data_IF_333960799509
#
_entry.id   IF_333960799509
#
_cell.length_a   1.000
_cell.length_b   1.000
_cell.length_c   1.000
_cell.angle_alpha   90.00
_cell.angle_beta   90.00
_cell.angle_gamma   90.00
#
_symmetry.space_group_name_H-M   'P 1'
#
loop_
_entity.id
_entity.type
_entity.pdbx_description
1 polymer ?
#
# COMPACT_ATOMS: atom_id res chain seq x y z
N UNK A 1 -28.08 -30.17 -42.72
CA UNK A 1 -28.49 -30.17 -41.62
C UNK A 1 -27.28 -28.57 -41.03
N UNK A 2 -27.17 -27.55 -41.12
CA UNK A 2 -26.06 -26.59 -40.76
C UNK A 2 -25.92 -26.65 -39.38
N UNK A 3 -24.95 -27.12 -38.19
CA UNK A 3 -24.75 -26.63 -37.07
C UNK A 3 -24.48 -25.59 -36.41
N UNK A 4 -25.32 -24.94 -35.90
CA UNK A 4 -24.97 -23.45 -34.90
C UNK A 4 -23.43 -23.45 -34.18
N UNK A 5 -22.69 -23.07 -34.13
CA UNK A 5 -21.50 -22.69 -33.41
C UNK A 5 -22.05 -21.91 -32.52
N UNK A 6 -22.49 -22.39 -31.15
CA UNK A 6 -22.65 -21.19 -30.04
C UNK A 6 -20.93 -20.93 -29.38
N UNK A 7 -20.57 -19.45 -29.88
CA UNK A 7 -19.70 -18.57 -29.21
C UNK A 7 -20.11 -18.57 -27.72
N UNK A 8 -19.03 -19.41 -26.86
CA UNK A 8 -19.15 -18.70 -25.37
C UNK A 8 -18.02 -17.31 -25.36
N UNK A 9 -18.99 -16.21 -25.36
CA UNK A 9 -18.21 -14.97 -25.11
C UNK A 9 -18.10 -15.33 -23.24
N UNK A 10 -16.13 -15.51 -22.76
CA UNK A 10 -15.97 -15.33 -22.16
C UNK A 10 -15.92 -13.75 -21.42
N UNK A 11 -17.23 -13.30 -21.03
CA UNK A 11 -17.03 -11.86 -20.38
C UNK A 11 -15.74 -12.00 -19.28
N UNK A 12 -14.65 -11.41 -19.63
CA UNK A 12 -13.40 -10.81 -18.64
C UNK A 12 -14.05 -9.93 -17.59
N UNK A 13 -14.86 -10.24 -16.25
CA UNK A 13 -14.96 -9.35 -15.45
C UNK A 13 -13.91 -8.93 -15.09
N UNK A 14 -13.93 -6.96 -15.42
CA UNK A 14 -12.55 -6.62 -15.10
C UNK A 14 -12.45 -6.66 -13.65
N UNK A 15 -11.51 -7.00 -12.81
CA UNK A 15 -11.05 -6.62 -11.17
C UNK A 15 -11.24 -5.23 -11.29
N UNK A 16 -12.03 -4.62 -10.15
CA UNK A 16 -11.74 -3.34 -10.28
C UNK A 16 -10.69 -3.05 -9.24
N UNK A 17 -9.81 -2.51 -10.18
CA UNK A 17 -8.43 -2.05 -9.68
C UNK A 17 -8.65 -0.52 -9.06
N UNK A 18 -8.24 -0.99 -7.49
CA UNK A 18 -8.27 0.48 -7.34
C UNK A 18 -6.51 0.99 -7.05
N UNK A 19 -6.51 2.09 -7.75
CA UNK A 19 -5.18 3.04 -7.74
C UNK A 19 -4.77 3.47 -6.64
N UNK A 20 -3.82 3.62 -5.59
CA UNK A 20 -4.15 4.05 -4.54
C UNK A 20 -2.45 4.75 -4.65
N UNK A 21 -2.50 6.40 -4.15
CA UNK A 21 -1.04 6.96 -4.01
C UNK A 21 -0.85 7.28 -1.95
N UNK A 22 0.37 7.08 -2.08
CA UNK A 22 1.14 7.57 -0.76
C UNK A 22 1.79 8.69 -1.10
N UNK A 23 1.28 9.48 -0.12
CA UNK A 23 1.97 11.19 0.24
C UNK A 23 2.30 11.45 1.22
N UNK A 24 3.10 12.19 1.95
CA UNK A 24 3.82 12.79 2.95
C UNK A 24 4.41 11.67 3.45
N UNK A 25 4.90 11.10 3.11
CA UNK A 25 5.81 9.84 4.27
C UNK A 25 6.76 10.74 4.68
N UNK A 26 6.99 10.60 5.97
CA UNK A 26 7.98 10.87 6.60
C UNK A 26 8.49 9.75 7.42
N UNK A 27 9.60 9.43 7.63
CA UNK A 27 10.56 8.78 8.36
C UNK A 27 11.53 9.34 9.70
N UNK A 28 11.64 9.11 10.50
CA UNK A 28 12.08 9.53 11.93
C UNK A 28 12.66 8.06 12.77
N UNK A 29 14.05 8.43 12.93
CA UNK A 29 14.84 6.97 13.44
C UNK A 29 15.63 7.67 14.17
N UNK A 30 15.29 8.73 15.59
CA UNK A 30 15.92 9.10 16.43
C UNK A 30 16.31 8.04 17.58
N UNK A 31 17.38 7.91 18.29
CA UNK A 31 18.25 7.06 19.21
C UNK A 31 17.46 5.22 19.32
N UNK A 32 17.44 4.81 17.55
CA UNK A 32 17.41 3.62 17.64
C UNK A 32 16.26 3.15 17.42
N UNK A 33 14.94 4.76 17.83
CA UNK A 33 13.32 4.48 17.45
C UNK A 33 12.71 4.58 16.06
N UNK A 34 13.03 3.85 15.31
CA UNK A 34 12.34 3.98 14.02
C UNK A 34 10.76 4.41 13.90
N UNK A 35 10.44 5.39 12.88
CA UNK A 35 9.14 6.11 13.11
C UNK A 35 8.74 6.23 11.79
N UNK A 36 7.26 5.83 10.78
CA UNK A 36 6.78 6.29 9.83
C UNK A 36 5.58 7.17 10.11
N UNK A 37 5.32 7.60 9.50
CA UNK A 37 4.15 8.58 9.05
C UNK A 37 3.91 8.53 7.24
N UNK A 38 2.33 8.63 7.08
CA UNK A 38 2.41 8.55 5.51
C UNK A 38 0.82 8.91 5.45
N UNK A 39 0.08 9.35 4.26
CA UNK A 39 -1.45 9.21 3.96
C UNK A 39 -1.21 9.05 2.29
N UNK A 40 -2.80 8.47 2.30
CA UNK A 40 -3.46 7.97 1.33
C UNK A 40 -4.32 8.54 0.57
N UNK A 41 -4.46 8.82 -0.78
CA UNK A 41 -5.60 9.65 -1.75
C UNK A 41 -6.60 9.28 -1.18
N UNK A 42 -7.01 7.92 -0.95
CA UNK A 42 -8.54 7.83 -0.31
C UNK A 42 -8.66 8.27 0.81
N UNK A 43 -9.57 9.18 0.69
CA UNK A 43 -10.17 9.90 1.90
C UNK A 43 -9.60 10.33 3.14
N UNK A 44 -8.09 10.83 2.74
CA UNK A 44 -6.76 10.94 3.77
C UNK A 44 -6.45 10.40 4.53
N UNK A 45 -6.82 9.04 4.79
CA UNK A 45 -6.29 7.87 5.23
C UNK A 45 -4.93 8.12 6.04
N UNK A 46 -4.83 8.01 7.16
CA UNK A 46 -3.54 8.38 7.70
C UNK A 46 -2.71 7.37 8.22
N UNK A 47 -1.85 6.74 8.17
CA UNK A 47 -1.26 5.51 8.23
C UNK A 47 0.28 5.93 9.46
N UNK A 48 1.05 5.13 10.16
CA UNK A 48 1.82 5.94 11.36
C UNK A 48 2.10 4.11 12.29
N UNK A 49 3.77 4.23 11.95
CA UNK A 49 3.93 2.72 13.04
C UNK A 49 4.97 3.47 13.56
N UNK A 50 5.52 3.52 15.11
CA UNK A 50 6.22 3.60 15.91
C UNK A 50 6.78 2.30 16.58
N UNK A 51 8.29 2.75 17.02
CA UNK A 51 8.93 1.26 16.69
C UNK A 51 8.86 0.31 16.35
N UNK A 52 8.77 0.12 15.13
CA UNK A 52 8.54 -0.66 14.02
C UNK A 52 10.45 -1.44 13.76
N UNK A 53 10.38 -2.43 13.65
CA UNK A 53 11.02 -3.78 12.81
C UNK A 53 10.56 -3.99 11.41
N UNK A 54 11.67 -3.96 10.41
CA UNK A 54 11.37 -4.72 8.81
C UNK A 54 11.33 -5.96 9.33
N UNK A 55 10.00 -6.17 8.40
CA UNK A 55 8.99 -6.75 8.16
C UNK A 55 7.84 -6.90 9.32
N UNK A 56 7.64 -5.94 9.86
CA UNK A 56 6.18 -5.82 10.57
C UNK A 56 5.63 -5.91 9.36
N UNK A 57 4.24 -6.34 9.99
CA UNK A 57 3.05 -6.40 9.09
C UNK A 57 1.80 -6.37 9.80
N UNK A 58 0.76 -5.82 9.07
CA UNK A 58 -0.46 -5.46 9.19
C UNK A 58 -0.44 -4.32 10.40
N UNK A 59 0.52 -3.44 10.09
CA UNK A 59 0.25 -2.46 11.02
C UNK A 59 -0.89 -1.70 10.45
N UNK A 60 -1.80 -1.06 11.53
CA UNK A 60 -3.38 -0.48 11.52
C UNK A 60 -3.00 0.76 11.22
N UNK A 61 -3.40 1.39 9.58
CA UNK A 61 -3.84 3.03 9.46
C UNK A 61 -5.47 3.47 10.65
N UNK A 62 -5.50 4.80 10.53
CA UNK A 62 -6.63 5.25 11.28
C UNK A 62 -7.92 4.66 10.49
N UNK A 63 -8.38 4.50 9.21
CA UNK A 63 -9.41 3.43 8.90
C UNK A 63 -8.89 2.27 9.37
N UNK A 64 -9.82 1.42 9.89
CA UNK A 64 -9.63 -0.18 10.03
C UNK A 64 -9.47 -1.26 9.25
N UNK A 65 -10.67 -0.64 7.79
CA UNK A 65 -10.42 -0.98 6.52
C UNK A 65 -8.64 -1.30 5.85
N UNK A 66 -7.84 -0.55 6.22
CA UNK A 66 -6.43 -0.42 5.84
C UNK A 66 -5.61 -0.77 6.57
N UNK A 67 -4.77 -1.16 6.55
CA UNK A 67 -3.44 -2.07 7.13
C UNK A 67 -1.91 -1.72 6.30
N UNK A 68 -0.70 -2.18 6.62
CA UNK A 68 0.43 -1.77 5.98
C UNK A 68 1.27 -3.29 6.16
N UNK A 69 2.10 -3.38 5.77
CA UNK A 69 3.55 -3.93 5.78
C UNK A 69 4.72 -2.97 5.56
N UNK A 70 6.26 -3.08 6.39
CA UNK A 70 6.73 -2.85 6.30
C UNK A 70 8.16 -3.86 5.78
N UNK A 71 8.73 -3.97 4.53
CA UNK A 71 9.79 -4.51 4.32
C UNK A 71 10.79 -4.41 3.92
N UNK A 72 11.17 -2.66 4.01
CA UNK A 72 12.72 -2.04 3.81
C UNK A 72 13.16 -1.31 4.90
N UNK A 73 14.48 -1.29 5.13
CA UNK A 73 15.13 0.07 6.44
C UNK A 73 14.11 1.13 5.87
N UNK A 74 13.74 1.76 6.79
CA UNK A 74 13.42 3.73 6.79
C UNK A 74 11.45 3.95 5.79
N UNK A 75 11.01 2.18 5.31
CA UNK A 75 10.20 1.95 5.24
C UNK A 75 9.89 2.37 3.33
N UNK A 76 11.10 1.74 2.95
CA UNK A 76 10.77 2.12 1.74
C UNK A 76 10.62 1.49 0.82
N UNK A 77 10.07 0.01 0.98
CA UNK A 77 8.93 -0.63 1.06
C UNK A 77 7.83 -1.05 0.92
N UNK A 78 6.79 -0.63 0.98
CA UNK A 78 5.18 -0.71 1.92
C UNK A 78 4.75 -1.89 0.87
N UNK A 79 3.80 -2.52 1.66
CA UNK A 79 2.63 -3.11 0.93
C UNK A 79 1.20 -2.66 1.69
N UNK A 80 0.29 -1.89 1.08
CA UNK A 80 -1.04 -1.59 1.41
C UNK A 80 -1.73 -3.01 1.61
N UNK A 81 -2.90 -3.12 2.21
CA UNK A 81 -3.77 -4.09 2.30
C UNK A 81 -5.31 -2.95 2.47
N UNK A 82 -6.03 -3.33 1.65
CA UNK A 82 -7.37 -3.19 1.82
C UNK A 82 -8.61 -3.77 2.01
N UNK A 83 -8.97 -4.26 2.70
CA UNK A 83 -10.00 -5.44 3.15
C UNK A 83 -12.00 -4.55 3.49
N UNK A 84 -12.32 -4.99 2.03
CA UNK A 84 -13.84 -4.56 2.42
C UNK A 84 -14.59 -5.77 1.77
N UNK A 85 -15.65 -5.76 2.85
CA UNK A 85 -16.18 -7.18 2.73
C UNK A 85 -16.34 -8.67 2.73
N UNK A 86 -14.63 -8.30 2.99
CA UNK A 86 -14.16 -9.73 3.22
C UNK A 86 -13.22 -9.93 1.99
N UNK A 87 -12.92 -9.01 1.28
CA UNK A 87 -12.22 -9.47 0.09
C UNK A 87 -11.18 -8.01 0.46
N UNK A 88 -9.76 -8.80 -0.07
CA UNK A 88 -8.55 -8.01 0.60
C UNK A 88 -7.80 -7.62 -0.81
N UNK A 89 -7.32 -6.68 -1.07
CA UNK A 89 -6.35 -5.82 -2.31
C UNK A 89 -5.36 -5.65 -1.79
N UNK A 90 -4.00 -5.54 -2.40
CA UNK A 90 -2.41 -5.23 -1.85
C UNK A 90 -2.02 -5.04 -3.25
N UNK A 91 -1.22 -4.09 -2.79
CA UNK A 91 -0.09 -2.98 -4.00
C UNK A 91 0.88 -2.45 -2.73
N UNK A 92 2.33 -2.89 -3.92
CA UNK A 92 3.33 -2.51 -3.33
C UNK A 92 3.70 -1.28 -4.17
N UNK A 93 4.51 -0.72 -2.59
CA UNK A 93 5.28 0.77 -2.82
C UNK A 93 6.23 0.51 -2.65
N UNK A 94 7.15 1.15 -3.69
CA UNK A 94 8.43 2.20 -3.02
C UNK A 94 8.58 3.28 -3.12
N UNK A 95 8.64 3.35 -1.80
CA UNK A 95 8.86 5.33 -1.70
C UNK A 95 10.21 6.00 -1.33
N UNK A 96 10.59 6.87 -2.59
CA UNK A 96 12.08 7.52 -2.58
C UNK A 96 12.03 8.36 -0.70
N UNK A 97 12.90 8.54 -0.52
CA UNK A 97 13.17 9.40 0.57
C UNK A 97 14.41 10.15 0.06
N UNK A 98 14.63 11.30 1.05
CA UNK A 98 15.63 12.29 1.32
C UNK A 98 15.51 13.10 2.31
N UNK A 99 16.76 13.48 2.97
CA UNK A 99 16.78 14.48 3.92
C UNK A 99 17.91 14.56 4.01
N UNK A 100 18.21 15.98 4.61
CA UNK A 100 19.30 16.68 4.85
C UNK A 100 20.22 15.80 5.93
N UNK A 101 19.84 14.90 7.08
CA UNK A 101 20.11 13.98 7.76
C UNK A 101 19.89 12.69 7.46
N UNK A 102 20.47 11.32 7.60
CA UNK A 102 20.08 9.97 7.92
C UNK A 102 18.78 9.62 8.30
N UNK A 103 18.07 10.42 9.54
CA UNK A 103 17.65 9.99 10.54
C UNK A 103 16.10 10.51 10.65
N UNK A 104 16.31 11.62 9.52
CA UNK A 104 14.99 12.64 9.66
C UNK A 104 14.89 12.60 7.60
N UNK A 105 14.02 11.74 7.27
CA UNK A 105 13.88 11.88 5.45
C UNK A 105 12.40 12.35 5.44
N UNK A 106 12.08 12.79 4.01
CA UNK A 106 10.61 12.90 3.78
C UNK A 106 10.64 12.20 2.22
N UNK A 107 9.77 11.95 1.95
CA UNK A 107 9.58 11.63 0.62
C UNK A 107 9.48 12.59 -0.60
N UNK A 108 10.12 12.16 -1.46
CA UNK A 108 10.31 13.07 -3.04
C UNK A 108 9.14 12.25 -3.87
N UNK A 109 8.46 13.40 -4.13
CA UNK A 109 7.16 13.11 -4.95
C UNK A 109 6.49 12.41 -4.34
N UNK A 110 5.61 11.30 -5.10
CA UNK A 110 4.69 10.61 -4.63
C UNK A 110 4.86 9.21 -5.48
N UNK A 111 4.51 8.20 -4.50
CA UNK A 111 4.63 6.52 -4.98
C UNK A 111 3.11 5.72 -5.10
N UNK A 112 2.07 5.65 -6.13
CA UNK A 112 1.17 4.97 -6.72
C UNK A 112 1.34 3.76 -7.32
N UNK A 113 0.66 3.45 -7.21
CA UNK A 113 0.44 2.02 -7.70
C UNK A 113 -1.12 1.56 -7.58
N UNK A 114 -1.48 0.53 -8.17
CA UNK A 114 -2.99 -0.16 -7.91
C UNK A 114 -2.86 -1.63 -7.36
N UNK A 115 -3.90 -1.61 -6.77
CA UNK A 115 -4.35 -3.20 -5.76
C UNK A 115 -4.80 -3.90 -6.50
N UNK A 116 -4.39 -4.63 -6.30
CA UNK A 116 -5.01 -6.06 -7.00
C UNK A 116 -5.59 -6.88 -5.73
N UNK A 117 -7.22 -7.93 -6.11
CA UNK A 117 -7.36 -8.27 -5.46
C UNK A 117 -6.69 -9.79 -4.91
N UNK A 118 -6.35 -10.46 -3.45
CA UNK A 118 -5.55 -11.64 -3.42
C UNK A 118 -6.78 -12.70 -3.52
N UNK A 119 -6.39 -13.28 -5.06
CA UNK A 119 -7.14 -14.57 -5.40
C UNK A 119 -6.47 -15.50 -4.06
N UNK A 120 -7.31 -16.35 -3.20
CA UNK A 120 -6.75 -17.59 -3.25
C UNK A 120 -7.06 -18.72 -3.59
#
# INVERSE_FOLDING_TARGET
>A
MKFLAAATLFGFAAAAVETVTISNFVYVGVNGYPQISFQLSVDGVKCAADHYTVDSLGNPCDNPEWTFDIFEEQGREIRLHHTVDGVTHTGDFYIRLNGPIPTVLDQIGTSTADLDKVTS
#
